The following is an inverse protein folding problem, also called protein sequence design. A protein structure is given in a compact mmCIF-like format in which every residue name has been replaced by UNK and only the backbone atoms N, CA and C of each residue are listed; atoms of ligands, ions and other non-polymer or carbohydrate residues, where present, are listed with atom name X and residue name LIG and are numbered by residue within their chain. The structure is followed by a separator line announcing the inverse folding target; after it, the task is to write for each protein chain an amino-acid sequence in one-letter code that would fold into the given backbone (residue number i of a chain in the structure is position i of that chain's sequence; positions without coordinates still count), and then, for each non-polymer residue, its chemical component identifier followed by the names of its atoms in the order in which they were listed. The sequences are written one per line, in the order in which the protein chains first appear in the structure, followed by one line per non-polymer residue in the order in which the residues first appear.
data_IF_874433089664
#
_entry.id   IF_874433089664
#
_cell.length_a   1.000
_cell.length_b   1.000
_cell.length_c   1.000
_cell.angle_alpha   90.00
_cell.angle_beta   90.00
_cell.angle_gamma   90.00
#
_symmetry.space_group_name_H-M   'P 1'
#
loop_
_entity.id
_entity.type
_entity.pdbx_description
1 polymer ?
#
# COMPACT_ATOMS: atom_id res chain seq x y z
N UNK A 1 4.80 -10.69 -23.39
CA UNK A 1 4.56 -11.88 -21.71
C UNK A 1 3.08 -11.47 -21.41
N UNK A 2 2.39 -12.59 -21.12
CA UNK A 2 1.04 -12.48 -19.87
C UNK A 2 0.67 -11.17 -19.29
N UNK A 3 1.59 -10.77 -18.70
CA UNK A 3 1.47 -9.50 -17.99
C UNK A 3 1.15 -8.44 -19.07
N UNK A 4 2.30 -8.11 -20.47
CA UNK A 4 2.04 -7.31 -20.92
C UNK A 4 0.59 -7.52 -21.53
N UNK A 5 0.30 -9.03 -22.23
CA UNK A 5 -1.16 -8.47 -22.65
C UNK A 5 -2.26 -8.31 -21.50
N UNK A 6 -2.03 -8.31 -20.56
CA UNK A 6 -3.08 -8.16 -19.33
C UNK A 6 -3.00 -6.64 -18.90
N UNK A 7 -1.76 -5.65 -19.28
CA UNK A 7 -1.72 -4.47 -19.41
C UNK A 7 -2.15 -3.74 -20.22
N UNK A 8 -1.89 -4.45 -21.75
CA UNK A 8 -2.70 -3.56 -22.55
C UNK A 8 -3.96 -3.80 -22.62
N UNK A 9 -4.66 -4.97 -22.43
CA UNK A 9 -6.05 -4.58 -21.99
C UNK A 9 -6.55 -3.82 -20.85
N UNK A 10 -5.85 -4.01 -20.07
CA UNK A 10 -6.46 -2.92 -18.89
C UNK A 10 -6.30 -1.19 -19.21
N UNK A 11 -4.82 -1.38 -20.02
CA UNK A 11 -4.96 0.43 -20.27
C UNK A 11 -6.21 0.71 -21.82
N UNK A 12 -5.88 -0.36 -22.49
CA UNK A 12 -7.04 0.20 -23.84
C UNK A 12 -8.45 0.30 -23.06
N UNK A 13 -8.88 -0.38 -21.71
CA UNK A 13 -10.22 -0.12 -21.12
C UNK A 13 -10.42 1.15 -20.74
N UNK A 14 -9.31 1.48 -19.49
CA UNK A 14 -9.29 2.58 -19.23
C UNK A 14 -9.12 4.06 -20.43
N UNK A 15 -8.66 3.80 -21.29
CA UNK A 15 -8.30 4.57 -22.51
C UNK A 15 -9.94 4.82 -23.16
N UNK A 16 -10.49 3.73 -23.53
CA UNK A 16 -11.93 3.68 -24.28
C UNK A 16 -12.81 4.19 -23.21
N UNK A 17 -13.28 3.89 -21.52
CA UNK A 17 -13.59 4.67 -21.07
C UNK A 17 -13.33 6.35 -20.62
N UNK A 18 -12.21 6.76 -20.84
CA UNK A 18 -11.53 8.11 -20.91
C UNK A 18 -12.22 8.66 -22.01
N UNK A 19 -12.33 7.98 -23.38
CA UNK A 19 -12.68 8.62 -24.55
C UNK A 19 -14.59 8.63 -24.90
N UNK A 20 -15.02 8.01 -23.85
CA UNK A 20 -16.54 8.19 -23.72
C UNK A 20 -16.86 6.98 -24.51
N UNK A 21 -16.05 6.33 -25.21
CA UNK A 21 -16.66 4.95 -25.99
C UNK A 21 -17.63 3.69 -25.23
N UNK A 22 -17.34 3.91 -24.24
CA UNK A 22 -18.49 3.33 -23.05
C UNK A 22 -18.85 3.58 -22.32
N UNK A 23 -19.88 4.36 -21.68
CA UNK A 23 -20.52 4.78 -20.40
C UNK A 23 -19.83 4.31 -19.12
N UNK A 24 -19.22 4.39 -19.06
CA UNK A 24 -18.56 3.77 -17.72
C UNK A 24 -17.36 4.87 -17.10
N UNK A 25 -17.60 5.25 -16.00
CA UNK A 25 -16.10 6.40 -15.67
C UNK A 25 -15.05 5.35 -15.05
N UNK A 26 -13.86 6.13 -14.97
CA UNK A 26 -12.72 5.30 -14.57
C UNK A 26 -12.92 4.68 -12.65
N UNK A 27 -13.76 5.41 -12.61
CA UNK A 27 -14.22 5.06 -11.05
C UNK A 27 -15.06 3.83 -11.04
N UNK A 28 -15.95 4.09 -11.70
CA UNK A 28 -16.92 2.65 -12.04
C UNK A 28 -16.12 1.09 -12.84
N UNK A 29 -15.07 1.67 -13.39
CA UNK A 29 -14.57 1.15 -14.16
C UNK A 29 -13.84 0.23 -12.68
N UNK A 30 -13.25 1.13 -12.04
CA UNK A 30 -12.57 0.31 -10.96
C UNK A 30 -13.82 -0.15 -9.45
N UNK A 31 -14.66 0.01 -9.52
CA UNK A 31 -15.94 -0.34 -8.59
C UNK A 31 -16.38 -2.24 -9.12
N UNK A 32 -16.54 -1.79 -10.85
CA UNK A 32 -16.92 -3.55 -11.40
C UNK A 32 -15.86 -4.32 -12.31
N UNK A 33 -14.61 -3.93 -12.22
CA UNK A 33 -13.93 -5.34 -12.64
C UNK A 33 -13.14 -5.86 -11.95
N UNK A 34 -13.56 -7.31 -12.60
CA UNK A 34 -13.38 -8.76 -11.84
C UNK A 34 -12.63 -9.11 -12.58
N UNK A 35 -10.58 -9.07 -11.93
CA UNK A 35 -9.57 -9.42 -12.59
C UNK A 35 -10.02 -11.25 -12.46
N UNK A 36 -9.84 -11.68 -13.82
CA UNK A 36 -9.97 -13.35 -13.76
C UNK A 36 -8.83 -14.20 -14.14
N UNK A 37 -7.69 -13.18 -14.32
CA UNK A 37 -6.31 -14.33 -14.28
C UNK A 37 -5.59 -13.84 -13.37
N UNK A 38 -4.33 -14.55 -12.78
CA UNK A 38 -3.38 -14.07 -12.01
C UNK A 38 -2.85 -12.96 -12.46
N UNK A 39 -2.62 -12.90 -13.81
CA UNK A 39 -1.83 -11.42 -14.37
C UNK A 39 -2.52 -10.42 -14.35
N UNK A 40 -4.06 -10.22 -14.58
CA UNK A 40 -4.99 -9.05 -14.52
C UNK A 40 -4.85 -8.87 -12.88
N UNK A 41 -5.51 -9.94 -11.80
CA UNK A 41 -4.81 -9.52 -10.58
C UNK A 41 -3.56 -8.32 -10.12
N UNK A 42 -2.67 -8.62 -10.63
CA UNK A 42 -1.30 -8.31 -10.84
C UNK A 42 -1.09 -6.92 -11.07
N UNK A 43 -2.00 -6.68 -12.22
CA UNK A 43 -1.97 -5.24 -12.57
C UNK A 43 -3.05 -4.27 -11.82
N UNK A 44 -3.98 -5.19 -11.90
CA UNK A 44 -5.45 -4.46 -11.41
C UNK A 44 -4.29 -3.72 -9.67
N UNK A 45 -4.24 -4.79 -8.91
CA UNK A 45 -3.50 -4.62 -7.67
C UNK A 45 -2.55 -3.59 -7.74
N UNK A 46 -1.42 -3.23 -8.84
CA UNK A 46 -0.87 -2.70 -9.15
C UNK A 46 -0.84 -0.99 -9.12
N UNK A 47 -2.20 -0.97 -9.74
CA UNK A 47 -3.02 0.28 -10.19
C UNK A 47 -3.91 0.85 -8.77
N UNK A 48 -4.45 -0.49 -8.31
CA UNK A 48 -5.04 0.03 -6.89
C UNK A 48 -4.00 0.78 -5.88
N UNK A 49 -2.66 0.33 -5.99
CA UNK A 49 -1.50 0.75 -5.01
C UNK A 49 -1.44 2.26 -5.60
N UNK A 50 -1.65 2.56 -7.00
CA UNK A 50 -1.39 3.86 -7.31
C UNK A 50 -1.90 4.48 -6.98
N UNK A 51 -3.48 4.27 -7.20
CA UNK A 51 -4.41 5.13 -6.40
C UNK A 51 -4.59 5.09 -5.00
N UNK A 52 -3.50 4.83 -3.98
CA UNK A 52 -3.34 4.75 -2.75
C UNK A 52 -4.13 3.33 -2.30
N UNK A 53 -5.27 3.08 -2.75
CA UNK A 53 -6.17 1.85 -2.15
C UNK A 53 -5.86 0.65 -1.90
N UNK A 54 -4.51 0.85 -0.51
CA UNK A 54 -3.55 -0.10 -0.29
C UNK A 54 -3.90 -1.48 0.50
N UNK A 55 -5.82 -0.77 0.79
CA UNK A 55 -6.39 -2.56 1.43
C UNK A 55 -6.80 -3.25 1.00
N UNK A 56 -7.64 -2.14 -0.29
CA UNK A 56 -8.35 -2.74 -1.16
C UNK A 56 -7.17 -3.96 -2.44
N UNK A 57 -5.95 -3.23 -2.54
CA UNK A 57 -4.83 -4.04 -3.22
C UNK A 57 -5.29 -5.19 -2.53
N UNK A 58 -5.04 -5.20 -1.15
CA UNK A 58 -4.36 -6.43 -0.08
C UNK A 58 -5.51 -7.48 -0.18
N UNK A 59 -7.06 -6.98 -0.25
CA UNK A 59 -8.10 -7.98 -0.82
C UNK A 59 -8.28 -8.35 -1.85
N UNK A 60 -8.22 -7.59 -2.79
CA UNK A 60 -8.16 -8.12 -3.83
C UNK A 60 -7.10 -9.75 -4.31
N UNK A 61 -5.63 -9.19 -4.08
CA UNK A 61 -4.81 -10.60 -3.58
C UNK A 61 -4.89 -11.73 -2.83
N UNK A 62 -6.01 -10.99 -1.53
CA UNK A 62 -6.28 -12.11 -0.37
C UNK A 62 -7.58 -12.93 -0.84
N UNK A 63 -8.09 -12.84 -1.37
CA UNK A 63 -9.70 -13.28 -2.27
C UNK A 63 -9.15 -14.27 -3.54
N UNK A 64 -8.04 -14.01 -4.28
CA UNK A 64 -7.57 -14.59 -5.10
C UNK A 64 -6.94 -15.87 -4.39
N UNK A 65 -5.65 -15.48 -4.11
CA UNK A 65 -5.19 -16.58 -2.76
C UNK A 65 -5.91 -17.65 -2.14
N UNK A 66 -6.63 -17.27 -1.19
CA UNK A 66 -7.93 -18.12 -1.55
C UNK A 66 -8.59 -19.19 -2.15
N UNK A 67 -8.69 -18.67 -3.39
CA UNK A 67 -9.56 -19.81 -4.15
C UNK A 67 -8.68 -20.39 -5.38
N UNK A 68 -7.19 -19.82 -4.98
CA UNK A 68 -5.95 -20.46 -5.84
C UNK A 68 -5.69 -21.82 -5.07
N UNK A 69 -5.29 -22.97 -5.88
CA UNK A 69 -4.96 -24.72 -4.98
C UNK A 69 -3.92 -24.56 -5.81
N UNK A 70 -3.84 -24.32 -7.28
CA UNK A 70 -2.55 -24.64 -7.87
C UNK A 70 -1.27 -24.09 -7.33
N UNK A 71 -0.82 -24.99 -6.96
CA UNK A 71 0.83 -24.92 -6.43
C UNK A 71 1.29 -23.57 -7.21
N UNK A 72 1.89 -23.86 -8.51
CA UNK A 72 2.77 -22.95 -9.64
C UNK A 72 1.82 -21.67 -9.35
N UNK A 73 0.51 -21.33 -9.28
CA UNK A 73 -0.02 -20.56 -9.37
C UNK A 73 -0.23 -19.07 -7.94
N UNK A 74 -0.16 -20.23 -6.86
CA UNK A 74 0.12 -19.75 -5.49
C UNK A 74 1.38 -19.72 -5.26
N UNK A 75 2.49 -19.76 -5.46
CA UNK A 75 4.06 -19.45 -5.70
C UNK A 75 4.23 -17.91 -6.70
N UNK A 76 3.38 -18.12 -7.80
CA UNK A 76 3.00 -16.96 -8.93
C UNK A 76 2.79 -15.98 -7.74
N UNK A 77 1.59 -15.96 -7.39
CA UNK A 77 1.11 -14.77 -6.33
C UNK A 77 1.97 -14.37 -5.14
N UNK A 78 2.55 -15.23 -4.35
CA UNK A 78 3.68 -15.08 -3.22
C UNK A 78 4.66 -13.95 -3.79
N UNK A 79 5.63 -14.59 -5.20
CA UNK A 79 6.03 -13.73 -5.78
C UNK A 79 5.44 -11.98 -5.79
N UNK A 80 4.50 -12.30 -6.26
CA UNK A 80 3.55 -10.60 -7.14
C UNK A 80 3.94 -10.44 -5.43
N UNK A 81 3.17 -10.53 -4.45
CA UNK A 81 2.99 -9.96 -3.61
C UNK A 81 3.90 -9.64 -2.82
N UNK A 82 5.28 -10.18 -2.98
CA UNK A 82 6.59 -9.89 -2.03
C UNK A 82 6.74 -8.11 -3.11
N UNK A 83 6.91 -8.38 -4.78
CA UNK A 83 7.11 -7.22 -5.44
C UNK A 83 6.11 -6.05 -5.26
N UNK A 84 5.14 -6.16 -4.79
CA UNK A 84 4.27 -5.42 -3.85
C UNK A 84 4.44 -4.70 -2.97
N UNK A 85 5.55 -5.48 -1.72
CA UNK A 85 5.10 -5.26 -0.88
C UNK A 85 4.70 -5.53 0.44
N UNK A 86 3.41 -6.42 -0.41
CA UNK A 86 2.32 -7.17 0.60
C UNK A 86 2.95 -8.24 1.48
N UNK A 87 3.67 -7.79 2.64
CA UNK A 87 3.79 -9.35 3.17
C UNK A 87 2.88 -10.12 3.84
N UNK A 88 1.71 -9.89 3.41
CA UNK A 88 0.92 -10.41 4.72
C UNK A 88 0.30 -11.53 3.37
N UNK A 89 -0.47 -10.48 1.67
CA UNK A 89 -0.87 -11.78 1.21
C UNK A 89 1.02 -12.70 0.31
N UNK A 90 1.74 -12.02 0.97
CA UNK A 90 2.86 -13.01 -0.03
C UNK A 90 3.08 -14.71 0.98
N UNK A 91 2.84 -13.73 2.60
CA UNK A 91 2.59 -15.07 3.65
C UNK A 91 1.71 -16.18 3.20
N UNK A 92 0.87 -15.71 3.28
CA UNK A 92 -0.56 -16.49 3.02
C UNK A 92 -0.17 -17.24 1.75
N UNK A 93 0.13 -16.69 0.48
CA UNK A 93 0.12 -17.39 -0.70
C UNK A 93 1.31 -18.51 -0.42
N UNK A 94 3.09 -18.09 0.54
CA UNK A 94 3.65 -19.22 0.10
C UNK A 94 3.59 -20.52 1.59
N UNK A 95 2.51 -19.98 2.67
CA UNK A 95 1.89 -20.79 3.33
C UNK A 95 1.03 -21.83 3.15
N UNK A 96 -0.23 -21.49 2.00
CA UNK A 96 -0.70 -21.91 1.43
C UNK A 96 0.02 -22.93 0.24
N UNK A 97 1.14 -22.34 -0.30
CA UNK A 97 2.10 -23.51 -1.36
C UNK A 97 2.49 -24.49 -0.50
N UNK A 98 3.03 -24.31 0.55
CA UNK A 98 3.61 -25.30 1.62
C UNK A 98 2.83 -26.48 1.99
N UNK A 99 1.48 -26.13 2.04
CA UNK A 99 0.10 -27.26 2.32
C UNK A 99 0.08 -27.83 1.01
N UNK A 100 0.61 -27.03 0.21
CA UNK A 100 -0.26 -27.77 -1.17
C UNK A 100 0.58 -29.42 -1.27
N UNK A 101 -0.59 -30.33 -1.44
CA UNK A 101 -0.23 -32.01 -1.81
C UNK A 101 0.44 -32.02 -3.12
N UNK A 102 0.60 -31.24 -4.09
CA UNK A 102 1.56 -31.36 -5.65
C UNK A 102 2.68 -30.94 -5.44
N UNK A 103 3.66 -32.00 -5.74
CA UNK A 103 5.19 -31.31 -6.03
C UNK A 103 5.76 -30.33 -4.37
N UNK A 104 5.33 -30.34 -3.53
CA UNK A 104 5.69 -28.97 -2.96
C UNK A 104 7.39 -29.07 -2.41
N UNK A 105 7.49 -30.74 -2.05
CA UNK A 105 9.06 -31.33 -2.33
C UNK A 105 10.20 -30.20 -3.18
N UNK A 106 9.42 -30.28 -4.28
CA UNK A 106 10.17 -29.17 -5.47
C UNK A 106 10.98 -28.22 -5.02
N UNK A 107 9.88 -27.35 -4.49
CA UNK A 107 9.38 -26.04 -4.26
C UNK A 107 9.59 -25.73 -2.95
N UNK A 108 10.13 -26.81 -2.02
CA UNK A 108 10.44 -26.40 -0.47
C UNK A 108 11.01 -25.21 0.03
N UNK A 109 12.87 -25.56 -0.21
CA UNK A 109 13.76 -24.40 0.11
C UNK A 109 13.39 -23.04 -0.50
N UNK A 110 12.54 -23.19 -2.01
CA UNK A 110 12.02 -21.39 -2.43
C UNK A 110 11.01 -20.95 -1.61
N UNK A 111 10.49 -21.86 -1.12
CA UNK A 111 9.28 -21.45 0.04
C UNK A 111 9.47 -21.11 1.17
N UNK A 112 10.39 -21.10 1.52
CA UNK A 112 10.82 -21.27 3.12
C UNK A 112 12.17 -20.45 2.95
N UNK A 113 12.96 -20.06 1.68
CA UNK A 113 13.68 -18.90 1.85
C UNK A 113 12.75 -17.75 1.66
N UNK A 114 11.48 -17.62 0.58
CA UNK A 114 10.65 -16.85 0.70
C UNK A 114 10.05 -16.48 2.24
N UNK A 115 9.58 -17.12 2.74
CA UNK A 115 8.88 -16.85 4.04
C UNK A 115 10.11 -16.78 5.05
N UNK A 116 11.59 -16.63 5.27
CA UNK A 116 12.40 -16.07 5.64
C UNK A 116 12.60 -14.74 5.33
N UNK A 117 12.37 -14.11 3.94
CA UNK A 117 12.57 -12.81 3.68
C UNK A 117 11.42 -11.99 4.59
N UNK A 118 10.19 -12.53 4.15
CA UNK A 118 9.02 -12.25 4.72
C UNK A 118 9.00 -11.69 6.07
N UNK A 119 9.56 -12.44 6.60
CA UNK A 119 10.07 -12.43 8.28
C UNK A 119 10.94 -11.71 8.78
N UNK A 120 12.19 -11.68 8.32
CA UNK A 120 13.06 -10.80 8.14
C UNK A 120 12.39 -9.08 7.76
N UNK A 121 11.83 -8.98 7.13
CA UNK A 121 11.24 -7.47 6.52
C UNK A 121 9.95 -7.06 7.36
N UNK A 122 9.38 -7.87 7.84
CA UNK A 122 8.56 -7.50 8.89
C UNK A 122 9.47 -6.98 10.07
N UNK A 123 9.98 -7.95 10.18
CA UNK A 123 10.87 -7.50 11.57
C UNK A 123 11.61 -6.00 11.80
N UNK A 124 12.46 -5.63 10.35
CA UNK A 124 13.16 -4.94 9.94
C UNK A 124 11.54 -3.54 10.06
N UNK A 125 10.83 -3.60 9.50
CA UNK A 125 9.85 -2.70 9.28
C UNK A 125 9.22 -2.39 10.95
N UNK A 126 9.13 -3.57 11.53
CA UNK A 126 8.59 -3.58 13.21
C UNK A 126 9.57 -2.15 13.63
N UNK A 127 10.82 -2.95 13.50
CA UNK A 127 12.36 -2.28 14.21
C UNK A 127 12.45 -0.98 14.12
N UNK A 128 12.09 -0.40 12.96
CA UNK A 128 12.16 0.88 12.21
C UNK A 128 10.81 2.17 13.07
N UNK A 129 9.96 1.11 13.66
CA UNK A 129 8.61 1.63 14.33
C UNK A 129 9.12 1.94 15.75
N UNK A 130 9.46 1.03 16.09
CA UNK A 130 10.01 1.29 17.42
C UNK A 130 11.32 1.87 17.50
N UNK A 131 11.58 2.17 16.60
CA UNK A 131 13.36 3.09 16.38
C UNK A 131 12.70 4.48 16.46
N UNK A 132 11.53 4.78 15.52
CA UNK A 132 10.81 6.29 15.35
C UNK A 132 9.57 6.34 16.49
N UNK A 133 9.26 5.97 17.35
CA UNK A 133 8.70 6.06 18.80
C UNK A 133 9.64 6.07 20.08
N UNK A 134 11.14 5.63 19.69
CA UNK A 134 11.94 5.95 21.00
C UNK A 134 11.93 7.44 20.46
N UNK A 135 12.61 8.03 19.25
CA UNK A 135 12.84 9.21 18.51
C UNK A 135 11.43 10.21 18.65
N UNK A 136 10.36 10.09 18.55
CA UNK A 136 9.30 10.54 19.49
C UNK A 136 9.56 11.06 20.61
N UNK A 137 9.73 10.19 21.56
CA UNK A 137 10.16 10.05 22.74
C UNK A 137 10.93 11.26 23.46
N UNK A 138 11.82 11.53 21.90
CA UNK A 138 13.38 12.54 22.49
C UNK A 138 13.16 13.85 21.33
N UNK A 139 11.75 14.16 20.93
CA UNK A 139 11.10 14.80 20.08
C UNK A 139 12.05 15.13 18.87
N UNK A 140 12.70 14.33 18.52
CA UNK A 140 13.50 14.09 17.44
C UNK A 140 12.74 14.17 16.09
N UNK A 141 12.15 14.93 15.71
CA UNK A 141 10.95 14.70 14.51
C UNK A 141 11.70 14.23 13.29
N UNK A 142 12.50 14.69 12.71
CA UNK A 142 13.27 14.71 11.55
C UNK A 142 13.46 13.24 11.60
N UNK A 143 14.29 12.37 12.37
CA UNK A 143 14.98 11.41 12.16
C UNK A 143 13.53 10.47 12.44
N UNK A 144 12.60 10.99 13.30
CA UNK A 144 11.53 9.90 13.52
C UNK A 144 10.76 9.88 11.99
N UNK A 145 10.56 11.07 11.40
CA UNK A 145 10.03 10.34 10.12
C UNK A 145 10.91 9.80 9.40
N UNK A 146 12.30 9.83 9.65
CA UNK A 146 12.48 9.09 8.15
C UNK A 146 12.74 7.15 8.89
N UNK A 147 12.57 7.10 9.93
CA UNK A 147 12.32 5.76 10.38
C UNK A 147 10.88 5.20 9.94
N UNK A 148 9.88 6.22 10.19
CA UNK A 148 8.75 5.66 9.86
C UNK A 148 8.53 5.77 8.81
N UNK A 149 9.03 6.37 7.50
CA UNK A 149 9.14 6.51 6.16
C UNK A 149 10.03 5.21 5.84
N UNK A 150 10.58 4.15 6.05
CA UNK A 150 11.23 3.74 6.25
C UNK A 150 11.00 2.22 6.18
N UNK A 151 9.95 2.29 7.21
CA UNK A 151 8.92 1.40 7.96
C UNK A 151 7.77 1.11 6.67
N UNK A 152 7.06 1.97 6.29
CA UNK A 152 5.78 2.35 5.06
C UNK A 152 6.70 1.68 4.12
N UNK A 153 8.36 1.79 3.62
CA UNK A 153 8.39 1.41 2.82
C UNK A 153 8.44 -0.22 2.35
N UNK A 154 9.06 -0.55 3.99
CA UNK A 154 9.36 -2.27 3.89
C UNK A 154 8.01 -2.68 3.61
N UNK A 155 7.20 -2.19 4.49
CA UNK A 155 5.69 -2.97 4.70
C UNK A 155 4.76 -1.83 4.90
N UNK A 156 4.39 -1.21 3.33
CA UNK A 156 3.33 -0.48 3.23
C UNK A 156 2.00 -0.59 4.02
N UNK A 157 1.50 -2.04 4.61
CA UNK A 157 0.49 -1.88 5.02
C UNK A 157 0.45 -2.12 6.98
N UNK A 158 1.82 -1.63 7.21
CA UNK A 158 2.34 -1.91 8.68
C UNK A 158 1.23 -0.18 8.54
N UNK A 159 0.35 -0.86 9.81
CA UNK A 159 -0.77 0.46 10.44
C UNK A 159 0.17 1.27 11.08
N UNK A 160 0.99 0.97 12.30
CA UNK A 160 1.10 1.25 13.30
C UNK A 160 2.29 2.45 12.68
N UNK A 161 3.40 2.48 11.49
CA UNK A 161 4.02 2.61 10.76
C UNK A 161 3.22 4.41 9.63
N UNK A 162 2.33 3.75 9.51
CA UNK A 162 1.36 4.92 8.61
C UNK A 162 0.75 5.81 9.92
N UNK A 163 0.49 5.78 10.73
CA UNK A 163 -0.12 6.10 11.69
C UNK A 163 0.77 7.05 12.33
N UNK A 164 2.23 6.46 12.58
CA UNK A 164 3.41 7.77 13.18
C UNK A 164 3.95 8.52 12.29
N UNK A 165 4.00 8.12 11.01
CA UNK A 165 4.62 9.03 10.01
C UNK A 165 3.68 10.29 10.09
N UNK A 166 2.37 9.72 9.62
CA UNK A 166 1.61 11.04 9.72
C UNK A 166 1.36 11.89 10.75
N UNK A 167 1.39 11.53 12.05
CA UNK A 167 1.62 11.89 13.24
C UNK A 167 3.04 12.99 13.86
N UNK A 168 4.67 12.45 12.82
CA UNK A 168 5.12 13.17 13.16
C UNK A 168 5.37 14.07 12.26
N UNK A 169 5.15 13.83 10.54
CA UNK A 169 4.89 15.10 9.58
C UNK A 169 4.24 15.97 10.07
N UNK A 170 3.16 16.02 10.29
CA UNK A 170 1.81 17.05 11.04
C UNK A 170 2.67 18.03 12.31
N UNK A 171 3.83 17.33 12.86
CA UNK A 171 4.57 18.20 13.77
C UNK A 171 5.76 18.48 13.75
N UNK A 172 6.52 17.70 12.42
CA UNK A 172 7.49 18.68 11.65
C UNK A 172 7.85 20.15 11.86
N UNK A 173 8.68 21.07 11.88
CA UNK A 173 8.79 22.17 12.02
C UNK A 173 9.83 22.67 11.30
N UNK A 174 10.43 23.29 10.23
CA UNK A 174 8.94 23.88 9.42
C UNK A 174 7.94 23.00 9.02
N UNK A 175 6.67 23.82 8.92
CA UNK A 175 5.80 23.04 7.90
C UNK A 175 6.01 23.27 6.55
N UNK A 176 5.83 22.50 5.93
CA UNK A 176 5.95 22.63 4.23
C UNK A 176 4.61 21.89 3.93
N UNK A 177 4.18 22.28 2.63
CA UNK A 177 3.06 21.50 2.00
C UNK A 177 3.36 19.87 1.59
N UNK A 178 4.30 19.73 0.84
CA UNK A 178 4.94 18.12 0.94
C UNK A 178 4.86 17.47 2.14
N UNK A 179 4.89 17.62 3.32
CA UNK A 179 5.37 17.15 4.74
C UNK A 179 3.28 17.16 5.02
N UNK A 180 2.65 18.46 5.10
CA UNK A 180 1.57 17.91 5.29
C UNK A 180 0.33 17.14 4.56
N UNK A 181 0.95 16.97 3.25
CA UNK A 181 0.10 16.18 1.95
C UNK A 181 0.13 14.82 2.61
N UNK A 182 1.71 14.74 2.41
CA UNK A 182 2.37 12.60 3.02
C UNK A 182 1.78 12.90 4.60
N UNK A 183 1.37 13.62 5.26
CA UNK A 183 0.39 13.30 6.92
C UNK A 183 -0.90 12.73 6.59
N UNK A 184 -1.64 13.75 5.23
CA UNK A 184 -3.10 13.46 5.13
C UNK A 184 -2.84 12.04 3.90
N UNK A 185 -2.46 11.67 2.96
CA UNK A 185 -2.19 10.31 3.08
C UNK A 185 -1.83 9.36 3.47
N UNK A 186 -0.80 9.62 4.56
CA UNK A 186 -0.55 8.50 5.66
C UNK A 186 -1.88 7.91 6.17
N UNK A 187 -2.29 8.96 6.81
CA UNK A 187 -3.90 9.05 7.52
C UNK A 187 -4.65 8.57 7.09
N UNK A 188 -4.85 8.65 5.98
CA UNK A 188 -6.09 8.01 5.22
C UNK A 188 -5.69 6.19 4.76
N UNK A 189 -4.94 5.92 4.62
CA UNK A 189 -3.71 5.04 4.35
C UNK A 189 -4.12 4.55 5.72
N UNK A 190 -3.87 4.46 6.59
CA UNK A 190 -4.06 4.30 8.30
C UNK A 190 -5.72 3.63 8.36
N UNK A 191 -6.69 4.86 8.22
CA UNK A 191 -8.00 4.64 8.30
C UNK A 191 -8.50 3.79 7.21
N UNK A 192 -7.97 3.33 6.24
CA UNK A 192 -8.25 2.60 4.82
C UNK A 192 -8.21 0.59 5.25
N UNK A 193 -6.88 0.90 6.08
CA UNK A 193 -6.32 -0.12 6.56
C UNK A 193 -7.27 -1.02 7.44
N UNK A 194 -7.48 -2.27 7.92
CA UNK A 194 -8.18 -3.25 8.71
C UNK A 194 -7.74 -2.54 10.26
N UNK A 195 -8.24 -1.73 10.78
CA UNK A 195 -7.93 -1.65 11.63
C UNK A 195 -8.97 -1.76 13.02
N UNK A 196 -8.89 -1.71 13.92
CA UNK A 196 -10.29 -2.28 15.03
C UNK A 196 -10.78 -0.99 15.41
N UNK A 197 -10.71 -0.02 14.50
CA UNK A 197 -10.95 1.53 14.70
C UNK A 197 -12.76 1.77 14.81
N UNK A 198 -13.28 2.16 15.95
CA UNK A 198 -15.09 2.60 15.62
C UNK A 198 -14.92 3.93 14.42
N UNK A 199 -16.42 3.51 14.41
CA UNK A 199 -17.17 4.43 13.18
C UNK A 199 -16.64 5.58 13.44
N UNK A 200 -17.01 6.35 14.50
CA UNK A 200 -16.29 7.81 15.10
C UNK A 200 -15.38 8.44 15.03
N UNK A 201 -14.21 7.50 15.21
CA UNK A 201 -12.80 7.59 15.36
C UNK A 201 -11.94 7.14 13.89
N UNK A 202 -12.60 6.52 13.05
CA UNK A 202 -12.19 6.48 11.40
C UNK A 202 -12.76 7.86 11.13
N UNK A 203 -13.97 8.66 11.28
CA UNK A 203 -14.82 9.64 10.49
C UNK A 203 -13.79 10.52 11.32
N UNK A 204 -13.66 10.77 12.34
CA UNK A 204 -12.41 11.85 13.10
C UNK A 204 -11.42 11.94 12.41
N UNK A 205 -10.88 10.98 12.02
CA UNK A 205 -9.39 10.89 11.64
C UNK A 205 -9.14 11.06 9.84
N UNK A 206 -10.59 10.75 8.97
CA UNK A 206 -10.88 11.09 7.99
C UNK A 206 -10.80 12.47 7.78
N UNK A 207 -11.33 13.04 8.57
CA UNK A 207 -11.59 14.33 8.58
C UNK A 207 -10.22 15.73 9.09
N UNK A 208 -9.66 14.56 10.04
CA UNK A 208 -8.38 15.35 9.97
C UNK A 208 -7.03 15.07 8.83
N UNK A 209 -7.81 14.08 7.97
CA UNK A 209 -6.13 13.76 6.74
C UNK A 209 -6.83 15.11 5.54
N UNK A 210 -8.62 15.58 5.71
CA UNK A 210 -8.92 16.10 4.70
C UNK A 210 -8.73 17.71 5.04
N UNK A 211 -8.08 17.99 6.50
CA UNK A 211 -7.75 19.08 7.32
C UNK A 211 -6.15 19.37 6.96
N UNK A 212 -5.53 18.34 7.19
CA UNK A 212 -4.27 18.68 6.29
C UNK A 212 -3.78 18.72 5.25
N UNK A 213 -4.57 18.11 4.10
CA UNK A 213 -4.45 18.36 2.60
C UNK A 213 -4.78 20.03 2.50
N UNK A 214 -5.50 20.44 3.34
CA UNK A 214 -6.58 21.52 3.06
C UNK A 214 -5.44 22.94 3.94
N UNK A 215 -4.40 22.02 4.63
CA UNK A 215 -2.90 23.14 5.08
C UNK A 215 -2.21 22.61 4.07
N UNK A 216 -1.33 21.71 3.60
CA UNK A 216 -1.08 21.75 2.60
C UNK A 216 -0.94 22.36 1.53
N UNK A 217 -2.26 22.58 0.65
CA UNK A 217 -2.29 23.76 -0.19
C UNK A 217 -2.29 24.95 0.24
N UNK A 218 -2.49 25.54 1.27
CA UNK A 218 -2.48 26.60 1.82
C UNK A 218 -1.00 27.03 2.10
N UNK A 219 -0.23 26.00 2.30
CA UNK A 219 1.30 26.21 2.20
C UNK A 219 1.60 26.44 0.91
N UNK A 220 1.61 25.51 0.51
CA UNK A 220 1.76 25.37 -1.34
C UNK A 220 1.87 26.34 -1.82
N UNK A 221 0.67 27.27 -1.87
CA UNK A 221 0.34 28.81 -1.99
C UNK A 221 1.48 29.61 -1.43
N UNK A 222 1.98 29.75 -0.76
CA UNK A 222 2.22 30.25 0.38
C UNK A 222 4.06 30.06 -0.62
N UNK A 223 4.87 29.42 -0.28
CA UNK A 223 5.97 28.95 -1.05
C UNK A 223 5.63 29.19 -2.43
N UNK A 224 5.10 28.99 -3.11
CA UNK A 224 4.53 29.61 -4.18
C UNK A 224 5.14 31.22 -4.52
N UNK A 225 4.72 31.97 -3.65
CA UNK A 225 4.27 33.59 -3.78
C UNK A 225 5.53 33.45 -3.22
N UNK A 226 6.32 33.13 -2.38
CA UNK A 226 7.78 33.49 -1.82
C UNK A 226 8.97 33.21 -3.42
N UNK A 227 8.76 31.90 -3.49
CA UNK A 227 9.76 31.89 -5.03
C UNK A 227 9.07 32.67 -6.40
N UNK A 228 8.13 33.08 -6.31
CA UNK A 228 7.94 34.32 -6.86
C UNK A 228 8.51 35.59 -7.14
N UNK A 229 8.81 35.76 -5.59
CA UNK A 229 9.09 37.47 -5.41
C UNK A 229 10.32 37.47 -4.81
N UNK A 230 11.24 36.26 -4.48
CA UNK A 230 13.05 36.05 -4.94
C UNK A 230 14.09 35.87 -5.58
#
# INVERSE_FOLDING_TARGET
NKKDQAECKLAKIIIDTVNGDEVETVEAFFENYKPATSAEHLVFSEMLLVRGELNRAGLELAALIKKTDSLQELLALGDTALILKDLDNAKAAFEKAAESKDKVATYKKRIEKALGVIKESRQIAEQKVQEGDALVKKKDWDKAAQEYRSAVKTWPRLASARLGLSTVLEKLKPQSSSNLDEAAENLRAYVSLDTELKDKESTKLSKKADSLEARAEKQARKEDAKNKNG
#
